data_IF_290026670503
#
_entry.id   IF_290026670503
#
_cell.length_a   1.000
_cell.length_b   1.000
_cell.length_c   1.000
_cell.angle_alpha   90.00
_cell.angle_beta   90.00
_cell.angle_gamma   90.00
#
_symmetry.space_group_name_H-M   'P 1'
#
loop_
_entity.id
_entity.type
_entity.pdbx_description
1 polymer ?
#
# COMPACT_ATOMS: atom_id res chain seq x y z
N UNK A 1 6.29 13.75 -26.32
CA UNK A 1 5.96 14.57 -26.27
C UNK A 1 4.57 14.01 -25.77
N UNK A 2 3.48 14.69 -24.62
CA UNK A 2 2.49 14.01 -23.92
C UNK A 2 1.35 14.15 -25.44
N UNK A 3 0.45 13.14 -25.45
CA UNK A 3 -0.33 13.49 -26.64
C UNK A 3 -1.86 13.59 -25.89
N UNK A 4 -2.48 14.54 -26.32
CA UNK A 4 -3.66 14.79 -25.97
C UNK A 4 -5.10 14.02 -26.26
N UNK A 5 -6.31 13.76 -25.37
CA UNK A 5 -7.10 12.74 -26.25
C UNK A 5 -7.74 13.43 -27.82
N UNK A 6 -7.89 14.50 -27.65
CA UNK A 6 -8.02 15.38 -29.06
C UNK A 6 -7.02 14.97 -30.29
N UNK A 7 -5.86 14.57 -30.26
CA UNK A 7 -4.77 14.81 -30.95
C UNK A 7 -4.70 13.41 -31.59
N UNK A 8 -5.23 12.48 -30.45
CA UNK A 8 -5.39 10.77 -31.03
C UNK A 8 -6.49 10.79 -31.33
N UNK A 9 -7.41 11.20 -31.15
CA UNK A 9 -8.79 11.52 -32.13
C UNK A 9 -8.57 11.95 -33.34
N UNK A 10 -8.58 13.04 -33.63
CA UNK A 10 -8.11 13.68 -35.11
C UNK A 10 -7.30 12.62 -35.68
N UNK A 11 -6.34 12.08 -35.41
CA UNK A 11 -5.73 10.96 -36.01
C UNK A 11 -6.28 9.87 -36.33
N UNK A 12 -6.75 9.48 -35.28
CA UNK A 12 -8.12 8.41 -35.74
C UNK A 12 -8.74 8.65 -36.75
N UNK A 13 -9.38 10.10 -36.30
CA UNK A 13 -10.31 10.48 -38.18
C UNK A 13 -9.62 10.43 -38.86
N UNK A 14 -8.51 11.29 -38.67
CA UNK A 14 -7.32 10.94 -40.60
C UNK A 14 -7.66 9.70 -41.25
N UNK A 15 -7.48 9.09 -40.09
CA UNK A 15 -7.27 7.25 -40.95
C UNK A 15 -8.31 6.91 -41.45
N UNK A 16 -9.61 7.22 -40.49
CA UNK A 16 -10.92 6.29 -41.31
C UNK A 16 -11.13 7.34 -42.43
N UNK A 17 -11.03 8.81 -42.46
CA UNK A 17 -10.94 9.73 -43.67
C UNK A 17 -10.38 8.93 -44.79
N UNK A 18 -9.07 8.90 -44.91
CA UNK A 18 -8.70 7.82 -45.99
C UNK A 18 -9.19 6.61 -46.69
N UNK A 19 -10.16 6.13 -45.84
CA UNK A 19 -10.43 4.21 -46.33
C UNK A 19 -11.77 4.70 -46.69
N UNK A 20 -12.35 5.87 -46.16
CA UNK A 20 -13.87 6.05 -46.54
C UNK A 20 -14.43 6.14 -47.82
N UNK A 21 -15.20 5.11 -48.26
CA UNK A 21 -15.42 5.43 -49.90
C UNK A 21 -15.65 6.21 -50.66
N UNK A 22 -16.53 7.49 -50.17
CA UNK A 22 -16.54 8.86 -50.00
C UNK A 22 -15.44 9.85 -50.39
N UNK A 23 -14.54 9.55 -49.34
CA UNK A 23 -13.52 10.58 -49.24
C UNK A 23 -13.82 11.48 -48.47
N UNK A 24 -14.53 11.64 -47.36
CA UNK A 24 -15.49 12.22 -46.27
C UNK A 24 -15.98 11.48 -45.57
N UNK A 25 -16.12 10.96 -43.98
CA UNK A 25 -17.43 11.05 -43.58
C UNK A 25 -18.05 12.19 -42.83
N UNK A 26 -19.13 11.52 -43.09
CA UNK A 26 -20.72 12.07 -42.41
C UNK A 26 -20.44 13.03 -41.20
N UNK A 27 -20.61 14.90 -41.23
CA UNK A 27 -20.26 15.50 -39.40
C UNK A 27 -21.28 14.73 -38.67
N UNK A 28 -22.33 14.16 -38.62
CA UNK A 28 -23.25 13.06 -37.90
C UNK A 28 -22.75 12.87 -37.41
N UNK A 29 -21.87 11.50 -37.82
CA UNK A 29 -20.98 10.15 -37.40
C UNK A 29 -19.94 10.99 -36.53
N UNK A 30 -19.02 12.19 -37.59
CA UNK A 30 -17.88 12.44 -36.46
C UNK A 30 -18.15 12.96 -34.72
N UNK A 31 -19.46 13.78 -34.88
CA UNK A 31 -19.98 14.07 -33.74
C UNK A 31 -20.04 13.07 -32.60
N UNK A 32 -20.78 12.12 -33.26
CA UNK A 32 -21.38 10.34 -32.36
C UNK A 32 -19.74 10.25 -32.09
N UNK A 33 -18.65 10.07 -32.59
CA UNK A 33 -17.40 9.80 -32.52
C UNK A 33 -16.37 10.43 -31.13
N UNK A 34 -16.96 11.72 -31.63
CA UNK A 34 -16.31 12.28 -30.55
C UNK A 34 -16.81 12.37 -29.02
N UNK A 35 -18.07 12.00 -28.99
CA UNK A 35 -19.52 12.20 -27.68
C UNK A 35 -18.53 10.62 -27.43
N UNK A 36 -17.80 9.61 -27.96
CA UNK A 36 -17.56 8.45 -27.32
C UNK A 36 -16.37 8.12 -26.89
N UNK A 37 -15.09 9.19 -27.82
CA UNK A 37 -13.98 9.09 -27.57
C UNK A 37 -13.32 9.01 -26.01
N UNK A 38 -13.57 9.71 -25.51
CA UNK A 38 -13.14 9.50 -23.88
C UNK A 38 -13.37 8.40 -23.53
N UNK A 39 -14.45 7.86 -23.21
CA UNK A 39 -14.94 6.52 -23.00
C UNK A 39 -14.14 5.72 -23.45
N UNK A 40 -14.16 5.53 -24.84
CA UNK A 40 -12.85 4.05 -25.46
C UNK A 40 -11.36 4.30 -25.06
N UNK A 41 -10.70 5.96 -24.94
CA UNK A 41 -9.72 6.14 -24.51
C UNK A 41 -9.18 5.73 -22.46
N UNK A 42 -11.00 5.76 -22.19
CA UNK A 42 -10.40 5.66 -20.39
C UNK A 42 -10.68 4.27 -20.83
N UNK A 43 -11.26 3.19 -21.47
CA UNK A 43 -11.23 1.29 -21.70
C UNK A 43 -9.87 1.29 -22.06
N UNK A 44 -9.06 1.78 -23.24
CA UNK A 44 -7.84 1.99 -23.53
C UNK A 44 -6.47 2.20 -22.88
N UNK A 45 -7.04 3.12 -21.67
CA UNK A 45 -5.76 3.46 -20.57
C UNK A 45 -6.30 2.65 -19.59
N UNK A 46 -6.86 2.02 -18.83
CA UNK A 46 -6.74 0.90 -17.69
C UNK A 46 -6.24 -0.41 -18.59
N UNK A 47 -6.82 -0.82 -19.94
CA UNK A 47 -5.74 -1.80 -20.67
C UNK A 47 -4.41 -1.74 -20.64
N UNK A 48 -3.74 -0.70 -20.93
CA UNK A 48 -2.58 -0.16 -21.04
C UNK A 48 -1.80 -0.23 -19.44
N UNK A 49 -2.94 0.24 -18.19
CA UNK A 49 -2.10 0.97 -17.40
C UNK A 49 -1.22 -0.53 -16.40
N UNK A 50 -1.51 -1.64 -16.62
CA UNK A 50 -0.96 -2.76 -16.43
C UNK A 50 0.34 -2.89 -17.09
N UNK A 51 1.11 -2.62 -17.90
CA UNK A 51 2.04 -2.61 -19.10
C UNK A 51 2.77 -1.33 -19.23
N UNK A 52 1.96 -0.87 -19.52
CA UNK A 52 2.85 0.84 -19.45
C UNK A 52 2.65 2.25 -18.60
N UNK A 53 1.71 1.74 -17.80
CA UNK A 53 1.44 2.42 -16.66
C UNK A 53 2.72 3.53 -16.23
N UNK A 54 2.36 4.77 -15.17
CA UNK A 54 3.54 5.27 -14.96
C UNK A 54 3.97 4.52 -13.74
N UNK A 55 5.46 4.18 -13.53
CA UNK A 55 6.10 3.95 -12.59
C UNK A 55 6.54 5.13 -11.42
N UNK A 56 5.59 4.90 -10.12
CA UNK A 56 6.03 5.95 -9.04
C UNK A 56 6.37 5.36 -8.13
N UNK A 57 7.56 5.62 -6.81
CA UNK A 57 8.11 5.13 -6.37
C UNK A 57 7.66 6.02 -4.82
N UNK A 58 6.93 4.97 -3.90
CA UNK A 58 6.68 4.72 -2.49
C UNK A 58 8.10 4.31 -1.22
N UNK A 59 7.87 5.59 -0.10
CA UNK A 59 9.20 4.88 0.45
C UNK A 59 8.49 5.01 1.86
N UNK A 60 9.19 4.19 2.35
CA UNK A 60 8.68 3.72 3.59
C UNK A 60 10.35 3.50 4.64
N UNK A 61 10.06 4.63 5.64
CA UNK A 61 11.08 4.71 6.90
C UNK A 61 10.67 3.32 8.01
N UNK A 62 11.44 2.26 7.88
CA UNK A 62 11.20 1.31 8.77
C UNK A 62 11.87 1.68 10.12
N UNK A 63 11.62 2.42 11.23
CA UNK A 63 12.70 1.93 12.50
C UNK A 63 12.07 0.64 13.20
N UNK A 64 13.02 -0.10 13.67
CA UNK A 64 12.80 -0.97 15.07
C UNK A 64 12.53 -0.43 16.05
N UNK A 65 11.14 -0.84 16.95
CA UNK A 65 10.55 -0.26 18.09
C UNK A 65 11.01 -1.26 18.95
N UNK A 66 11.27 -0.39 19.86
CA UNK A 66 11.97 -1.35 21.19
C UNK A 66 10.51 -1.40 21.97
N UNK A 67 10.53 -3.08 22.20
CA UNK A 67 9.52 -3.61 23.08
C UNK A 67 10.51 -3.69 24.62
N UNK A 68 9.89 -3.28 25.64
CA UNK A 68 10.37 -3.38 27.01
C UNK A 68 10.32 -4.45 27.58
N UNK A 69 10.15 -5.27 27.25
CA UNK A 69 9.43 -7.08 27.90
C UNK A 69 10.14 -7.89 27.01
N UNK A 70 10.33 -7.54 25.83
CA UNK A 70 11.36 -8.57 24.83
C UNK A 70 10.56 -9.18 23.65
N UNK A 71 11.06 -10.01 22.28
CA UNK A 71 10.86 -9.62 22.13
C UNK A 71 10.08 -11.30 21.34
N UNK A 72 10.93 -12.28 21.85
CA UNK A 72 10.98 -13.30 21.63
C UNK A 72 9.59 -14.33 22.60
N UNK A 73 9.26 -13.72 23.71
CA UNK A 73 8.14 -14.78 24.59
C UNK A 73 6.61 -13.55 24.53
N UNK A 74 7.09 -12.45 23.92
CA UNK A 74 5.57 -11.77 24.00
C UNK A 74 4.75 -11.10 22.94
N UNK A 75 5.59 -11.41 21.50
CA UNK A 75 5.09 -11.03 20.22
C UNK A 75 5.13 -12.65 19.48
N UNK A 76 3.53 -12.82 19.45
CA UNK A 76 2.81 -13.80 18.75
C UNK A 76 2.74 -14.92 19.60
N UNK A 77 2.95 -15.08 20.76
CA UNK A 77 3.13 -15.99 21.73
C UNK A 77 1.40 -16.06 22.67
N UNK A 78 0.55 -16.42 21.97
CA UNK A 78 -0.99 -16.56 23.08
C UNK A 78 -0.64 -17.09 24.45
N UNK A 79 -1.18 -16.59 25.37
CA UNK A 79 -1.37 -16.64 26.83
C UNK A 79 -2.90 -16.81 27.07
N UNK A 80 -3.12 -18.08 27.42
CA UNK A 80 -4.14 -18.63 27.86
C UNK A 80 -4.45 -18.48 29.21
N UNK A 81 -5.53 -17.36 29.82
CA UNK A 81 -5.74 -16.99 31.12
C UNK A 81 -6.84 -17.63 31.88
N UNK A 82 -7.08 -18.23 32.63
CA UNK A 82 -8.66 -19.32 33.04
C UNK A 82 -8.17 -18.16 34.92
N UNK A 83 -8.71 -16.76 35.14
CA UNK A 83 -8.37 -16.38 36.24
C UNK A 83 -7.19 -15.92 37.15
N UNK A 84 -5.97 -16.09 36.45
CA UNK A 84 -4.91 -15.61 36.77
C UNK A 84 -4.56 -14.27 36.66
N UNK A 85 -3.64 -13.58 37.76
CA UNK A 85 -3.55 -12.19 37.31
C UNK A 85 -1.50 -12.45 36.77
N UNK A 86 -1.48 -11.42 36.26
CA UNK A 86 0.19 -11.84 34.91
C UNK A 86 0.36 -10.31 34.81
N UNK A 87 1.30 -10.35 35.41
CA UNK A 87 2.43 -8.69 35.54
C UNK A 87 3.65 -8.46 34.48
N UNK A 88 3.59 -7.50 33.87
CA UNK A 88 4.48 -7.20 32.87
C UNK A 88 5.34 -5.86 32.96
N UNK A 89 6.41 -5.80 33.85
CA UNK A 89 7.08 -4.61 33.95
C UNK A 89 8.13 -4.22 32.60
N UNK A 90 7.96 -3.09 33.04
CA UNK A 90 9.52 -2.00 31.92
C UNK A 90 9.83 -0.59 32.27
N UNK A 91 10.83 -0.26 32.11
CA UNK A 91 11.17 1.25 33.18
C UNK A 91 11.42 1.94 31.73
N UNK A 92 10.32 3.03 31.82
CA UNK A 92 10.24 3.90 31.15
C UNK A 92 9.41 4.07 29.55
N UNK A 93 8.43 3.18 29.99
CA UNK A 93 7.32 3.23 28.77
C UNK A 93 6.34 3.87 29.04
N UNK A 94 6.09 4.19 27.14
CA UNK A 94 5.52 5.87 27.46
C UNK A 94 4.02 5.00 26.50
N UNK A 95 4.07 4.23 25.76
CA UNK A 95 2.78 3.88 25.23
C UNK A 95 2.85 2.19 25.63
N UNK A 96 1.65 1.51 25.22
CA UNK A 96 1.18 -0.08 25.34
C UNK A 96 0.60 -0.72 24.13
N UNK A 97 0.53 -1.30 24.03
CA UNK A 97 0.16 -2.59 23.10
C UNK A 97 -0.26 -4.01 23.50
N UNK A 98 -1.62 -4.69 23.49
CA UNK A 98 -1.85 -6.00 23.72
C UNK A 98 -3.15 -6.15 22.82
N UNK A 99 -2.80 -7.45 22.49
CA UNK A 99 -4.34 -7.88 21.62
C UNK A 99 -4.76 -9.01 22.60
N UNK A 100 -6.73 -8.51 22.74
CA UNK A 100 -7.09 -9.42 23.74
C UNK A 100 -8.22 -9.87 23.26
N UNK A 101 -8.57 -11.19 23.52
CA UNK A 101 -9.72 -12.40 23.26
C UNK A 101 -10.41 -12.27 24.20
N UNK A 102 -11.42 -12.11 24.46
CA UNK A 102 -12.23 -12.22 25.78
C UNK A 102 -12.34 -10.69 26.84
N UNK A 103 -13.13 -11.46 28.03
CA UNK A 103 -13.84 -9.58 28.94
C UNK A 103 -12.10 -9.73 29.96
N UNK A 104 -11.30 -8.44 29.94
CA UNK A 104 -10.21 -8.47 30.81
C UNK A 104 -10.45 -7.42 31.49
N UNK A 105 -9.56 -6.96 32.55
CA UNK A 105 -9.03 -5.58 33.22
C UNK A 105 -8.18 -5.89 32.93
N UNK A 106 -6.87 -4.63 32.08
CA UNK A 106 -5.79 -4.03 32.33
C UNK A 106 -5.63 -3.10 33.32
N UNK A 107 -4.41 -3.10 33.91
CA UNK A 107 -4.43 -1.97 35.09
C UNK A 107 -2.93 -2.00 35.14
N UNK A 108 -2.85 -0.49 34.79
CA UNK A 108 -1.07 0.02 35.17
C UNK A 108 -0.65 0.45 36.22
N UNK A 109 0.15 0.55 36.74
CA UNK A 109 0.97 1.28 38.23
C UNK A 109 2.36 1.90 37.32
N UNK A 110 2.68 2.86 38.07
CA UNK A 110 4.02 3.71 38.06
C UNK A 110 5.23 3.28 39.56
N UNK A 111 5.46 2.51 39.44
CA UNK A 111 6.12 2.16 40.49
C UNK A 111 5.48 2.07 42.00
N UNK A 112 4.03 1.26 41.36
CA UNK A 112 3.45 0.51 42.44
C UNK A 112 2.30 2.02 42.86
N UNK A 113 2.51 2.86 42.17
CA UNK A 113 1.67 3.87 42.25
C UNK A 113 0.91 4.25 41.62
N UNK A 114 -0.26 5.24 40.79
CA UNK A 114 -1.14 5.46 40.22
C UNK A 114 -0.30 5.86 38.49
N UNK A 115 -1.26 5.62 37.77
CA UNK A 115 -0.69 6.11 36.46
C UNK A 115 -1.79 6.28 35.47
N UNK A 116 -1.95 7.27 35.17
CA UNK A 116 -2.82 7.60 33.47
C UNK A 116 -2.88 8.12 32.09
N UNK A 117 -3.62 8.31 31.74
CA UNK A 117 -3.22 7.80 29.85
C UNK A 117 -4.59 7.90 29.53
N UNK A 118 -4.42 7.20 27.54
CA UNK A 118 -4.93 7.14 26.56
C UNK A 118 -4.89 6.12 26.33
N UNK A 119 -6.29 5.39 25.47
CA UNK A 119 -6.34 4.15 25.19
C UNK A 119 -7.35 4.27 24.23
N UNK A 120 -6.66 3.22 23.26
CA UNK A 120 -7.93 3.34 21.80
C UNK A 120 -8.09 1.52 21.84
N UNK A 121 -9.53 1.15 21.84
CA UNK A 121 -9.72 -0.67 21.80
C UNK A 121 -10.37 -0.81 20.36
N UNK A 122 -10.00 -1.72 19.63
CA UNK A 122 -10.41 -2.27 18.81
C UNK A 122 -10.56 -0.79 17.50
N UNK A 123 -9.30 0.72 17.86
CA UNK A 123 -9.88 1.32 16.65
C UNK A 123 -10.91 2.28 17.00
N UNK A 124 -11.80 2.09 18.58
CA UNK A 124 -12.68 2.82 18.66
C UNK A 124 -11.98 4.67 19.11
N UNK A 125 -12.84 5.73 19.08
CA UNK A 125 -12.31 7.16 19.79
C UNK A 125 -11.47 6.91 21.14
N UNK A 126 -10.28 7.97 21.09
CA UNK A 126 -9.87 8.23 22.47
C UNK A 126 -10.26 8.36 23.90
N UNK A 127 -10.50 7.23 24.55
CA UNK A 127 -10.66 7.61 25.81
C UNK A 127 -9.56 7.38 26.99
N UNK A 128 -9.70 8.50 28.13
CA UNK A 128 -8.85 8.77 29.33
C UNK A 128 -9.03 7.44 30.00
N UNK A 129 -7.79 7.45 30.91
CA UNK A 129 -8.37 6.33 31.55
C UNK A 129 -6.84 6.69 32.83
N UNK A 130 -7.84 5.67 34.43
CA UNK A 130 -6.79 6.20 35.50
C UNK A 130 -6.35 4.78 35.91
N UNK A 131 -5.61 4.50 36.17
CA UNK A 131 -5.07 3.03 36.15
C UNK A 131 -5.68 1.82 36.10
N UNK A 132 -6.77 2.06 35.61
CA UNK A 132 -7.62 1.06 35.03
C UNK A 132 -8.05 0.91 33.54
N UNK A 133 -8.27 -0.09 33.13
CA UNK A 133 -9.04 -0.24 31.98
C UNK A 133 -9.79 -1.42 31.99
N UNK A 134 -11.15 -1.61 31.43
CA UNK A 134 -11.97 -2.59 31.65
C UNK A 134 -12.63 -2.48 29.96
N UNK A 135 -11.90 -3.95 29.89
CA UNK A 135 -12.41 -4.43 28.18
C UNK A 135 -13.74 -5.08 28.47
N UNK A 136 -15.02 -5.12 27.58
CA UNK A 136 -15.41 -5.95 27.29
C UNK A 136 -15.48 -6.59 25.80
N UNK A 137 -15.62 -7.26 25.45
CA UNK A 137 -15.47 -7.94 24.03
C UNK A 137 -16.82 -8.26 23.50
N UNK A 138 -17.13 -8.12 22.25
CA UNK A 138 -18.34 -8.58 21.77
C UNK A 138 -18.88 -9.88 21.19
N UNK A 139 -19.59 -10.16 22.08
CA UNK A 139 -20.04 -11.96 22.25
C UNK A 139 -19.74 -12.73 20.56
N UNK A 140 -18.86 -13.12 20.33
CA UNK A 140 -18.81 -14.29 18.87
C UNK A 140 -17.61 -13.85 18.41
N UNK A 141 -16.69 -13.06 19.07
CA UNK A 141 -15.42 -12.62 18.62
C UNK A 141 -14.83 -13.67 18.65
N UNK A 142 -13.79 -14.22 17.71
CA UNK A 142 -12.69 -15.39 17.83
C UNK A 142 -11.37 -14.80 17.37
N UNK A 143 -11.79 -13.67 17.54
CA UNK A 143 -9.96 -12.51 17.05
C UNK A 143 -9.60 -11.63 17.60
N UNK A 144 -8.35 -11.61 18.40
CA UNK A 144 -7.63 -10.78 19.31
C UNK A 144 -8.08 -9.30 18.58
N UNK A 145 -8.24 -8.69 19.61
CA UNK A 145 -8.77 -7.41 19.14
C UNK A 145 -7.80 -6.31 19.68
N UNK A 146 -7.00 -5.33 18.86
CA UNK A 146 -6.22 -4.82 19.50
C UNK A 146 -6.58 -3.74 20.49
N UNK A 147 -6.21 -3.47 21.47
CA UNK A 147 -5.66 -2.51 22.80
C UNK A 147 -4.62 -1.70 22.70
N UNK A 148 -4.35 -0.53 22.58
CA UNK A 148 -2.98 0.07 22.63
C UNK A 148 -3.32 1.45 23.07
N UNK A 149 -2.17 2.17 23.68
CA UNK A 149 -2.58 3.58 24.42
C UNK A 149 -1.22 3.80 24.37
N UNK A 150 -1.57 5.70 25.03
CA UNK A 150 -0.28 6.13 25.88
C UNK A 150 -0.55 6.35 27.20
N UNK A 151 0.70 6.40 28.01
CA UNK A 151 1.12 6.71 29.24
C UNK A 151 1.62 7.91 29.68
N UNK A 152 0.73 8.60 30.57
CA UNK A 152 1.86 9.22 30.98
C UNK A 152 2.58 9.38 32.29
N UNK A 153 3.40 9.09 32.41
CA UNK A 153 4.57 8.55 32.92
C UNK A 153 4.93 9.69 33.90
N UNK A 154 5.01 9.96 35.16
CA UNK A 154 5.74 11.24 35.85
C UNK A 154 7.07 11.40 35.85
N UNK A 155 7.80 10.39 35.74
CA UNK A 155 9.24 9.86 35.09
C UNK A 155 9.55 9.56 34.39
N UNK A 156 10.71 9.65 33.46
CA UNK A 156 11.48 8.41 32.18
C UNK A 156 11.85 7.40 32.95
N UNK A 157 12.11 7.81 33.84
CA UNK A 157 13.49 6.14 35.06
C UNK A 157 12.30 5.37 35.63
N UNK A 158 11.04 5.67 35.68
CA UNK A 158 9.92 4.57 36.26
C UNK A 158 9.80 3.35 35.44
N UNK A 159 9.92 2.57 36.89
CA UNK A 159 9.38 1.17 36.70
C UNK A 159 7.26 1.05 36.16
N UNK A 160 7.44 1.36 34.64
CA UNK A 160 5.38 0.80 34.33
C UNK A 160 5.39 -0.84 34.58
N UNK A 161 4.18 -1.10 35.63
CA UNK A 161 3.87 -2.60 35.50
C UNK A 161 2.53 -2.37 34.93
N UNK A 162 2.25 -3.03 34.08
CA UNK A 162 0.50 -3.87 33.25
C UNK A 162 0.58 -5.00 33.62
N UNK A 163 -0.22 -4.61 34.25
CA UNK A 163 -1.49 -6.37 35.18
C UNK A 163 -2.16 -6.50 33.98
N UNK A 164 -2.78 -7.91 33.55
CA UNK A 164 -3.70 -7.84 33.26
C UNK A 164 -4.66 -9.55 34.21
N UNK A 165 -5.92 -9.14 34.16
CA UNK A 165 -6.64 -10.37 34.85
C UNK A 165 -7.94 -10.09 34.46
N UNK A 166 -8.78 -11.58 34.67
CA UNK A 166 -9.92 -11.49 34.07
C UNK A 166 -10.70 -12.26 34.84
N UNK A 167 -12.01 -12.24 35.33
CA UNK A 167 -12.95 -12.99 35.73
C UNK A 167 -13.65 -14.41 35.42
N UNK A 168 -12.98 -14.30 34.00
CA UNK A 168 -13.42 -15.97 33.40
C UNK A 168 -12.47 -16.23 32.23
N UNK A 169 -12.26 -17.15 31.62
CA UNK A 169 -11.30 -17.33 30.47
C UNK A 169 -11.21 -16.13 29.52
N UNK A 170 -10.31 -15.60 29.13
CA UNK A 170 -9.71 -14.99 27.89
C UNK A 170 -8.09 -15.30 27.29
N UNK A 171 -7.77 -14.85 26.65
CA UNK A 171 -6.58 -15.26 25.95
C UNK A 171 -6.00 -13.69 25.64
N UNK A 172 -4.64 -13.81 25.70
CA UNK A 172 -3.99 -12.20 24.88
C UNK A 172 -2.75 -12.69 24.39
N UNK A 173 -2.49 -11.61 23.25
CA UNK A 173 -1.09 -11.61 22.57
C UNK A 173 -0.42 -10.95 22.61
N UNK A 174 0.68 -10.84 21.84
CA UNK A 174 1.70 -9.41 21.08
C UNK A 174 2.05 -8.36 22.26
N UNK A 175 1.77 -8.51 23.80
CA UNK A 175 1.95 -8.08 24.72
C UNK A 175 3.31 -7.20 24.59
N UNK A 176 3.65 -5.48 24.70
CA UNK A 176 4.57 -4.86 24.34
C UNK A 176 4.13 -3.12 25.40
N UNK A 177 5.57 -3.09 25.94
CA UNK A 177 5.60 -1.36 26.15
C UNK A 177 6.46 -1.25 25.97
N UNK A 178 6.96 0.16 25.02
CA UNK A 178 7.60 0.81 24.60
C UNK A 178 7.89 2.27 25.12
N UNK A 179 9.39 2.59 25.05
CA UNK A 179 9.53 4.00 25.22
C UNK A 179 9.27 4.70 24.13
N UNK A 180 8.62 4.71 22.94
CA UNK A 180 8.42 5.47 22.15
C UNK A 180 6.94 6.56 22.57
N UNK A 181 7.36 7.78 22.14
CA UNK A 181 6.17 8.96 22.68
C UNK A 181 5.22 8.45 21.21
N UNK A 182 4.32 9.08 21.12
CA UNK A 182 3.34 8.99 20.25
C UNK A 182 2.24 10.30 20.91
N UNK A 183 1.84 11.22 19.95
CA UNK A 183 0.93 12.09 19.88
C UNK A 183 -0.71 11.75 20.51
N UNK A 184 -0.71 10.72 20.44
CA UNK A 184 -2.57 9.76 20.22
C UNK A 184 -2.40 8.54 20.45
N UNK A 185 -2.91 7.72 21.19
CA UNK A 185 -3.49 6.60 21.09
C UNK A 185 -3.55 5.35 19.94
N UNK A 186 -3.91 6.34 18.67
CA UNK A 186 -4.68 5.74 17.36
C UNK A 186 -3.19 5.50 17.05
N UNK A 187 -2.12 6.23 16.84
CA UNK A 187 -0.79 6.42 16.15
C UNK A 187 -0.14 5.67 16.91
N UNK A 188 -0.45 4.74 17.83
CA UNK A 188 0.70 3.50 18.66
C UNK A 188 0.54 2.35 17.53
N UNK A 189 1.68 1.80 16.88
CA UNK A 189 1.49 1.26 16.06
C UNK A 189 1.06 -0.54 16.40
N UNK A 190 0.53 -1.50 15.98
CA UNK A 190 0.16 -2.50 15.91
C UNK A 190 1.57 -3.53 16.58
N UNK A 191 2.23 -3.84 17.80
CA UNK A 191 3.46 -5.05 18.17
C UNK A 191 3.01 -6.35 17.36
N UNK A 192 3.04 -6.44 16.44
CA UNK A 192 2.72 -7.89 15.70
C UNK A 192 4.22 -8.28 15.07
N UNK A 193 4.03 -9.73 14.67
CA UNK A 193 5.62 -9.82 14.43
C UNK A 193 5.91 -8.76 13.10
N UNK A 194 4.44 -8.94 12.33
CA UNK A 194 4.49 -8.67 10.95
C UNK A 194 3.47 -7.21 11.23
N UNK A 195 3.62 -6.26 10.72
CA UNK A 195 2.36 -5.17 10.65
C UNK A 195 2.35 -4.69 9.34
N UNK A 196 1.06 -4.80 8.97
CA UNK A 196 0.25 -4.34 7.31
C UNK A 196 0.68 -2.69 6.92
N UNK A 197 1.28 -2.42 6.69
CA UNK A 197 1.43 -1.00 5.28
C UNK A 197 0.24 -0.44 4.33
N UNK A 198 -0.56 0.35 4.85
CA UNK A 198 -1.22 1.13 3.74
C UNK A 198 -0.69 1.42 2.68
N UNK A 199 -0.92 0.43 1.48
CA UNK A 199 -0.53 1.67 -0.14
C UNK A 199 -1.50 2.02 -0.65
N UNK A 200 -0.89 3.16 -1.29
CA UNK A 200 -1.62 4.54 -2.06
C UNK A 200 -2.78 3.64 -2.75
N UNK A 201 -3.19 4.39 -2.83
CA UNK A 201 -5.08 4.21 -3.20
C UNK A 201 -4.50 4.26 -5.05
N UNK A 202 -3.66 4.45 -5.53
CA UNK A 202 -3.46 4.17 -7.03
C UNK A 202 -2.69 3.05 -7.72
N UNK A 203 -2.25 2.52 -6.61
CA UNK A 203 -1.52 1.17 -6.40
C UNK A 203 -2.06 -0.12 -7.34
N UNK A 204 -1.78 -0.15 -8.40
CA UNK A 204 -2.12 -1.75 -9.86
C UNK A 204 -1.45 -2.88 -9.02
N UNK A 205 0.01 -2.53 -9.26
CA UNK A 205 0.78 -3.67 -9.05
C UNK A 205 2.02 -3.14 -8.59
N UNK A 206 3.50 -3.88 -7.92
CA UNK A 206 5.04 -3.90 -8.08
C UNK A 206 5.63 -4.14 -8.66
N UNK A 207 6.52 -3.39 -9.02
CA UNK A 207 7.64 -3.60 -10.43
C UNK A 207 9.18 -3.64 -9.20
N UNK A 208 9.17 -3.23 -8.19
CA UNK A 208 10.17 -3.19 -8.02
C UNK A 208 10.63 -3.10 -6.24
N UNK A 209 11.05 -4.01 -5.51
CA UNK A 209 11.54 -3.86 -3.85
C UNK A 209 12.53 -3.62 -3.76
N UNK A 210 13.19 -2.43 -3.32
CA UNK A 210 14.39 -2.29 -2.58
C UNK A 210 14.15 -1.93 -1.43
N UNK A 211 15.07 -2.92 -0.68
CA UNK A 211 15.28 -2.39 0.85
C UNK A 211 16.82 -1.75 1.55
N UNK A 212 16.23 -0.95 2.41
CA UNK A 212 17.84 -0.29 1.91
C UNK A 212 17.97 -0.73 4.02
N UNK A 213 19.29 -1.38 4.23
CA UNK A 213 19.89 -1.32 5.66
C UNK A 213 20.62 0.33 5.77
N UNK A 214 20.64 0.34 7.71
CA UNK A 214 21.17 1.08 8.03
C UNK A 214 22.84 1.16 7.69
N UNK A 215 23.60 0.10 7.08
CA UNK A 215 24.85 -0.34 6.66
C UNK A 215 25.22 -0.17 4.81
N UNK A 216 24.36 0.56 4.23
CA UNK A 216 24.64 1.22 3.17
C UNK A 216 24.85 -0.45 1.89
N UNK A 217 23.48 -1.35 2.35
CA UNK A 217 23.66 -2.34 1.37
C UNK A 217 22.30 -2.47 0.94
N UNK A 218 22.52 -2.13 -0.13
CA UNK A 218 20.97 -2.51 -0.91
C UNK A 218 20.82 -3.89 -1.31
N UNK A 219 19.38 -4.17 -1.24
CA UNK A 219 19.09 -5.46 -1.12
C UNK A 219 18.01 -5.96 -1.87
N UNK A 220 17.53 -6.30 -2.58
CA UNK A 220 16.11 -6.67 -3.58
C UNK A 220 15.64 -8.00 -3.17
N UNK A 221 14.18 -7.37 -2.95
CA UNK A 221 13.62 -8.71 -1.53
C UNK A 221 14.48 -8.99 -0.32
N UNK A 222 13.94 -8.67 0.48
CA UNK A 222 13.97 -9.35 2.00
C UNK A 222 13.05 -10.40 2.49
N UNK A 223 12.90 -11.86 3.45
CA UNK A 223 12.55 -12.22 4.14
C UNK A 223 11.64 -11.54 5.14
N UNK A 224 12.03 -10.38 5.53
CA UNK A 224 11.35 -9.40 6.53
C UNK A 224 10.31 -8.44 5.82
N UNK A 225 10.01 -8.62 4.52
CA UNK A 225 9.23 -7.83 3.80
C UNK A 225 8.24 -9.28 3.01
N UNK A 226 7.01 -9.39 3.37
CA UNK A 226 5.94 -10.70 2.71
C UNK A 226 4.68 -9.49 1.85
N UNK A 227 4.53 -10.32 1.12
CA UNK A 227 3.13 -9.81 0.17
C UNK A 227 1.95 -10.66 0.18
N UNK A 228 0.79 -10.56 0.38
CA UNK A 228 -0.61 -10.99 0.26
C UNK A 228 -1.36 -10.76 -0.53
N UNK A 229 -1.80 -11.56 -1.35
CA UNK A 229 -3.08 -10.88 -2.86
C UNK A 229 -2.61 -9.43 -3.10
N UNK A 230 -1.60 -9.69 -3.66
CA UNK A 230 -0.74 -8.88 -4.56
C UNK A 230 -0.86 -7.24 -4.14
N UNK A 231 -1.37 -6.70 -3.24
CA UNK A 231 -1.96 -5.14 -2.11
C UNK A 231 -1.27 -5.06 -1.13
N UNK A 232 -1.33 -6.39 -0.31
CA UNK A 232 -1.61 -6.50 1.00
C UNK A 232 0.32 -6.24 1.64
N UNK A 233 0.78 -5.30 1.89
CA UNK A 233 2.72 -5.04 2.24
C UNK A 233 2.62 -5.72 3.49
N UNK A 234 3.18 -6.54 3.80
CA UNK A 234 3.62 -6.85 5.53
C UNK A 234 5.21 -6.17 5.81
N UNK A 235 5.25 -5.68 6.84
CA UNK A 235 6.61 -5.45 7.14
C UNK A 235 6.99 -6.15 8.56
N UNK A 236 8.33 -6.84 8.73
CA UNK A 236 8.39 -7.73 9.89
C UNK A 236 8.74 -6.29 10.73
N UNK A 237 8.45 -6.28 11.95
CA UNK A 237 8.72 -5.59 13.10
C UNK A 237 9.56 -5.45 13.58
N UNK A 238 11.10 -6.62 13.46
CA UNK A 238 12.26 -6.03 13.95
C UNK A 238 13.35 -5.33 12.65
N UNK A 239 12.97 -5.47 11.56
CA UNK A 239 13.17 -4.43 10.08
C UNK A 239 13.51 -2.72 10.74
N UNK A 240 14.63 -2.51 10.24
CA UNK A 240 14.98 -1.28 10.81
C UNK A 240 15.90 -0.77 9.61
N UNK A 241 15.64 0.42 8.33
CA UNK A 241 15.89 0.63 7.07
C UNK A 241 14.81 1.40 6.47
N UNK A 242 15.22 1.28 5.03
CA UNK A 242 13.92 2.23 4.42
C UNK A 242 13.77 1.48 3.03
N UNK A 243 12.65 0.99 3.16
CA UNK A 243 11.83 0.02 1.79
C UNK A 243 11.26 1.31 1.00
N UNK A 244 11.74 0.97 -0.26
CA UNK A 244 11.73 2.07 -1.45
C UNK A 244 10.65 1.01 -2.06
N UNK A 245 9.38 1.15 -2.65
CA UNK A 245 8.35 0.32 -3.84
C UNK A 245 8.52 1.17 -4.57
N UNK A 246 8.77 0.65 -6.04
CA UNK A 246 8.50 0.76 -7.56
C UNK A 246 7.33 0.19 -7.70
N UNK A 247 5.91 0.94 -8.10
CA UNK A 247 4.81 0.08 -8.31
C UNK A 247 4.28 1.17 -9.28
N UNK A 248 3.31 0.55 -10.33
CA UNK A 248 3.07 0.87 -11.16
C UNK A 248 1.11 1.33 -11.14
N UNK A 249 1.27 2.65 -10.94
CA UNK A 249 0.21 3.80 -10.93
C UNK A 249 -0.78 3.48 -11.66
N UNK A 250 -2.44 3.89 -11.08
CA UNK A 250 -3.47 3.82 -11.84
C UNK A 250 -3.38 5.21 -12.44
N UNK A 251 -3.63 5.22 -13.88
CA UNK A 251 -3.99 6.51 -14.97
C UNK A 251 -5.07 7.06 -14.45
N UNK A 252 -4.85 8.86 -14.48
CA UNK A 252 -5.88 9.26 -14.59
C UNK A 252 -7.48 9.25 -15.04
N UNK A 253 -8.34 9.27 -14.33
CA UNK A 253 -9.73 9.09 -15.25
C UNK A 253 -9.93 10.00 -16.31
N UNK A 254 -9.96 9.41 -17.89
CA UNK A 254 -10.18 10.30 -18.65
C UNK A 254 -11.57 11.03 -19.02
N UNK A 255 -11.86 11.84 -18.86
CA UNK A 255 -12.99 12.82 -18.63
C UNK A 255 -12.99 13.73 -20.02
N UNK A 256 -12.43 13.88 -20.72
CA UNK A 256 -11.95 15.22 -21.54
C UNK A 256 -11.14 14.62 -22.92
N UNK A 257 -11.37 15.26 -23.97
CA UNK A 257 -10.45 14.92 -24.92
C UNK A 257 -9.26 15.99 -24.86
N UNK A 258 -9.32 17.16 -24.40
CA UNK A 258 -8.76 18.15 -23.91
C UNK A 258 -7.59 17.57 -23.21
N UNK A 259 -7.58 16.58 -21.85
CA UNK A 259 -6.48 15.96 -21.36
C UNK A 259 -5.68 15.54 -21.68
N UNK A 260 -4.59 15.62 -21.64
CA UNK A 260 -2.51 14.88 -21.68
C UNK A 260 -3.37 13.29 -21.30
N UNK A 261 -2.63 12.17 -22.02
CA UNK A 261 -2.78 11.29 -21.83
C UNK A 261 -1.15 10.90 -21.33
N UNK A 262 -1.18 10.19 -19.56
CA UNK A 262 -0.32 10.04 -19.29
C UNK A 262 0.51 8.91 -19.12
N UNK A 263 0.81 8.62 -21.07
CA UNK A 263 1.89 7.47 -20.98
C UNK A 263 2.73 7.95 -22.17
N UNK A 264 4.03 7.20 -22.12
CA UNK A 264 5.07 7.51 -22.75
C UNK A 264 4.30 7.60 -24.39
N UNK A 265 4.78 8.21 -25.44
CA UNK A 265 4.87 8.61 -26.95
C UNK A 265 4.27 7.55 -27.72
N UNK A 266 5.28 5.77 -27.79
CA UNK A 266 4.80 4.94 -28.15
C UNK A 266 3.45 4.47 -27.99
N UNK A 267 3.61 4.33 -26.89
CA UNK A 267 2.57 3.82 -26.07
C UNK A 267 0.98 4.74 -26.54
N UNK A 268 1.05 5.89 -26.32
CA UNK A 268 -0.27 6.62 -26.27
C UNK A 268 -0.38 6.49 -27.92
N UNK A 269 0.55 6.28 -29.21
CA UNK A 269 -0.47 5.72 -30.50
C UNK A 269 -0.65 4.73 -30.44
N UNK A 270 -0.54 3.71 -30.14
CA UNK A 270 -1.60 2.31 -29.90
C UNK A 270 -2.81 2.99 -29.60
N UNK A 271 -3.51 3.92 -29.24
CA UNK A 271 -4.96 4.43 -28.60
C UNK A 271 -5.39 4.68 -30.03
N UNK A 272 -4.77 5.17 -31.00
CA UNK A 272 -5.03 5.64 -32.33
C UNK A 272 -5.94 4.53 -33.48
N UNK A 273 -5.17 2.80 -33.42
CA UNK A 273 -5.65 2.16 -34.29
C UNK A 273 -6.94 1.07 -33.51
N UNK A 274 -6.64 1.84 -31.90
CA UNK A 274 -8.05 0.89 -30.95
C UNK A 274 -9.10 1.99 -31.29
N UNK A 275 -9.54 3.38 -31.26
CA UNK A 275 -9.92 3.87 -31.93
C UNK A 275 -11.09 3.70 -32.93
N UNK A 276 -10.09 3.94 -33.87
CA UNK A 276 -10.35 2.96 -35.48
C UNK A 276 -11.35 2.09 -35.29
N UNK A 277 -11.03 1.09 -34.99
CA UNK A 277 -11.41 -0.36 -34.38
C UNK A 277 -12.62 -0.22 -33.88
N UNK A 278 -13.05 0.50 -33.08
CA UNK A 278 -13.77 0.46 -32.66
C UNK A 278 -15.35 1.80 -33.14
N UNK A 279 -14.77 2.49 -33.93
CA UNK A 279 -15.37 3.83 -34.75
C UNK A 279 -15.86 2.36 -36.68
N UNK A 280 -14.49 1.81 -36.90
CA UNK A 280 -15.24 1.03 -38.30
C UNK A 280 -15.84 -0.19 -38.30
N UNK A 281 -15.96 -0.73 -36.62
CA UNK A 281 -17.14 -1.54 -36.26
C UNK A 281 -18.71 -0.97 -35.82
N UNK A 282 -18.36 0.31 -35.78
CA UNK A 282 -19.79 1.19 -35.59
C UNK A 282 -20.14 0.64 -37.02
N UNK A 283 -19.43 1.08 -38.36
CA UNK A 283 -19.54 1.75 -39.42
C UNK A 283 -19.84 0.40 -40.10
N UNK A 284 -19.55 -1.14 -39.69
CA UNK A 284 -19.70 -1.91 -40.41
C UNK A 284 -18.70 -2.59 -41.70
N UNK A 285 -17.60 -1.65 -41.14
CA UNK A 285 -16.25 -1.73 -41.87
C UNK A 285 -15.56 -3.16 -41.11
N UNK A 286 -15.55 -4.03 -41.94
CA UNK A 286 -15.31 -5.64 -41.08
C UNK A 286 -13.69 -5.43 -41.67
N UNK A 287 -13.58 -5.52 -42.57
CA UNK A 287 -11.61 -5.47 -43.37
C UNK A 287 -10.94 -4.25 -42.41
N UNK A 288 -11.36 -3.09 -42.33
CA UNK A 288 -10.49 -2.02 -41.45
C UNK A 288 -10.78 -2.41 -39.80
N UNK A 289 -11.79 -2.63 -39.82
CA UNK A 289 -12.02 -3.22 -37.80
C UNK A 289 -10.82 -4.53 -37.70
N UNK A 290 -10.38 -5.39 -38.62
CA UNK A 290 -9.71 -6.62 -38.53
C UNK A 290 -8.68 -6.14 -38.69
N UNK A 291 -7.98 -5.11 -39.40
CA UNK A 291 -6.93 -4.39 -39.56
C UNK A 291 -6.12 -3.69 -38.77
N UNK A 292 -6.94 -2.92 -38.37
CA UNK A 292 -7.01 -1.93 -36.70
C UNK A 292 -6.77 -2.69 -35.84
N UNK A 293 -7.30 -3.81 -35.75
CA UNK A 293 -7.46 -5.22 -34.98
C UNK A 293 -5.80 -5.65 -34.58
N UNK A 294 -5.58 -5.87 -35.59
CA UNK A 294 -4.00 -6.75 -36.01
C UNK A 294 -2.93 -5.75 -35.58
N UNK A 295 -2.96 -4.29 -35.81
CA UNK A 295 -2.10 -3.18 -35.54
C UNK A 295 -2.38 -3.00 -34.29
N UNK A 296 -3.08 -2.72 -33.63
CA UNK A 296 -3.60 -2.48 -31.78
C UNK A 296 -2.60 -3.73 -31.08
N UNK A 297 -3.22 -4.95 -31.56
CA UNK A 297 -2.24 -6.50 -31.25
C UNK A 297 -0.94 -6.36 -31.15
N UNK A 298 -0.45 -5.87 -32.16
CA UNK A 298 1.15 -5.79 -32.49
C UNK A 298 1.83 -4.89 -31.46
N UNK A 299 0.98 -3.27 -31.81
CA UNK A 299 1.38 -2.22 -30.60
C UNK A 299 1.57 -2.57 -29.05
N UNK A 300 0.27 -3.45 -29.18
CA UNK A 300 0.00 -4.03 -27.74
C UNK A 300 1.29 -5.07 -27.30
N UNK A 301 1.63 -5.70 -28.08
CA UNK A 301 2.67 -6.93 -27.90
C UNK A 301 3.98 -5.76 -27.86
N UNK A 302 4.60 -5.22 -28.64
CA UNK A 302 5.46 -4.05 -28.67
C UNK A 302 5.60 -3.63 -27.49
N UNK A 303 4.60 -2.62 -27.11
CA UNK A 303 5.09 -1.98 -25.34
C UNK A 303 4.80 -2.91 -24.28
N UNK A 304 4.67 -4.36 -24.79
CA UNK A 304 5.09 -5.77 -23.45
C UNK A 304 6.75 -5.98 -23.64
N UNK A 305 7.36 -6.15 -25.02
CA UNK A 305 8.72 -5.99 -25.27
C UNK A 305 9.33 -4.61 -23.99
N UNK A 306 9.88 -5.22 -22.94
CA UNK A 306 10.68 -4.09 -21.79
C UNK A 306 11.53 -3.86 -23.49
N UNK A 307 11.61 -2.43 -23.22
CA UNK A 307 13.46 -2.12 -23.55
C UNK A 307 14.36 -2.66 -22.74
N UNK A 308 15.48 -3.57 -23.32
CA UNK A 308 16.15 -4.30 -22.58
C UNK A 308 16.44 -2.84 -21.28
N UNK A 309 17.00 -2.88 -20.17
CA UNK A 309 17.12 -2.72 -19.41
C UNK A 309 18.65 -2.14 -19.70
N UNK A 310 18.94 -0.60 -19.73
CA UNK A 310 20.50 -0.69 -19.83
C UNK A 310 21.07 -0.88 -18.88
N UNK A 311 22.16 -2.38 -19.01
CA UNK A 311 22.66 -2.76 -17.74
C UNK A 311 23.20 -1.29 -17.13
N UNK A 312 22.94 -0.68 -16.25
CA UNK A 312 24.02 -0.13 -15.24
C UNK A 312 24.28 -1.57 -14.46
N UNK A 313 25.42 -1.60 -14.97
CA UNK A 313 26.47 -2.54 -14.17
C UNK A 313 26.88 -1.66 -12.60
N UNK A 314 26.14 -1.77 -11.54
CA UNK A 314 26.90 -1.15 -10.46
C UNK A 314 28.29 -1.62 -10.59
N UNK A 315 29.04 -0.54 -11.44
CA UNK A 315 30.34 -0.67 -10.66
C UNK A 315 31.19 -0.61 -9.43
N UNK A 316 31.20 -1.60 -8.70
CA UNK A 316 31.30 -1.46 -7.36
C UNK A 316 33.46 -0.68 -7.62
N UNK A 317 33.10 1.42 -7.05
CA UNK A 317 34.26 1.68 -7.28
C UNK A 317 34.98 1.38 -6.11
N UNK A 318 35.23 0.19 -4.86
CA UNK A 318 35.89 -0.44 -4.24
C UNK A 318 36.94 -1.71 -4.47
N UNK A 319 36.95 -1.78 -5.75
CA UNK A 319 37.98 -2.54 -6.41
C UNK A 319 39.39 -2.04 -7.09
N UNK A 320 39.52 -0.37 -6.54
CA UNK A 320 40.75 -0.06 -7.44
C UNK A 320 41.61 0.71 -6.62
N UNK A 321 41.94 0.14 -5.66
CA UNK A 321 43.31 0.58 -5.08
C UNK A 321 43.70 -0.55 -3.83
N UNK A 322 44.65 -0.98 -4.17
CA UNK A 322 45.58 -2.01 -3.24
C UNK A 322 46.08 -2.89 -3.69
N UNK A 323 46.89 -2.99 -5.14
CA UNK A 323 48.40 -3.36 -4.79
C UNK A 323 49.09 -3.27 -6.38
#
# INVERSE_FOLDING_TARGET
>A
MAYTGEEIFEMSMAIMDEIAETGTMNPDDVAEYRAKAPLLLEIWSKRMAKRAGAKKTFELSCSRKKNLLGDLNHISEIVENNGETQEYSGKGANCFYVGVDGDCTVTFSENGGSLSGKYSFNGDDETDFTDTINITVPEGTTSFLPLRGILSPSSQDSTITMTISGNYYFRHIDRALSPNKYSSALKVPDFKAYYKVEMPDDFISRSQIITEFPKWQYQEGNSSVKWENDKDLYVMFSYDGIIRISYISMPSKITSLEQELEYPEHVAMSAVPYLVKHFARSDMMDELSADAREEFMQMFVDSSTKEPLTPTEIVDVFFGAGD
#
